data_IF_522397739741
#
_entry.id   IF_522397739741
#
_cell.length_a   1.000
_cell.length_b   1.000
_cell.length_c   1.000
_cell.angle_alpha   90.00
_cell.angle_beta   90.00
_cell.angle_gamma   90.00
#
_symmetry.space_group_name_H-M   'P 1'
#
loop_
_entity.id
_entity.type
_entity.pdbx_description
1 polymer ?
#
# COMPACT_ATOMS: atom_id res chain seq x y z
N UNK A 1 39.70 1.05 -16.30
CA UNK A 1 38.76 2.00 -15.08
C UNK A 1 39.49 0.67 -13.97
N UNK A 2 39.53 1.41 -13.09
CA UNK A 2 39.37 1.00 -11.60
C UNK A 2 38.45 1.82 -10.56
N UNK A 3 37.40 2.40 -11.38
CA UNK A 3 36.37 3.08 -10.44
C UNK A 3 35.26 1.85 -9.98
N UNK A 4 34.89 1.32 -8.93
CA UNK A 4 34.18 0.58 -8.20
C UNK A 4 32.37 1.12 -9.12
N UNK A 5 32.00 0.20 -9.78
CA UNK A 5 30.59 0.22 -10.03
C UNK A 5 29.65 -0.21 -9.48
N UNK A 6 30.27 -1.76 -9.08
CA UNK A 6 29.20 -2.38 -8.13
C UNK A 6 29.55 -3.49 -7.22
N UNK A 7 28.57 -4.17 -6.43
CA UNK A 7 29.24 -5.59 -5.57
C UNK A 7 27.53 -6.56 -6.02
N UNK A 8 28.52 -7.47 -6.06
CA UNK A 8 27.49 -8.61 -6.87
C UNK A 8 28.09 -10.02 -5.95
N UNK A 9 27.37 -10.66 -5.15
CA UNK A 9 27.43 -11.82 -4.72
C UNK A 9 26.91 -12.91 -5.08
N UNK A 10 27.34 -14.14 -5.11
CA UNK A 10 26.64 -15.50 -5.10
C UNK A 10 25.47 -15.22 -4.95
N UNK A 11 25.03 -15.03 -3.23
CA UNK A 11 23.37 -14.89 -3.03
C UNK A 11 22.76 -14.51 -4.01
N UNK A 12 22.84 -13.37 -4.24
CA UNK A 12 22.27 -12.05 -5.48
C UNK A 12 21.76 -13.32 -6.67
N UNK A 13 22.87 -13.76 -7.58
CA UNK A 13 22.65 -14.64 -8.57
C UNK A 13 21.60 -15.91 -8.10
N UNK A 14 21.91 -16.68 -6.71
CA UNK A 14 21.12 -17.77 -6.30
C UNK A 14 19.35 -16.84 -6.18
N UNK A 15 19.40 -15.54 -5.80
CA UNK A 15 18.29 -15.30 -5.63
C UNK A 15 17.18 -14.74 -6.73
N UNK A 16 18.07 -14.54 -8.43
CA UNK A 16 17.28 -14.42 -9.08
C UNK A 16 17.13 -15.27 -9.88
N UNK A 17 17.61 -16.74 -9.96
CA UNK A 17 17.25 -18.36 -10.31
C UNK A 17 15.97 -18.63 -9.51
N UNK A 18 16.14 -18.13 -8.04
CA UNK A 18 15.08 -18.74 -6.77
C UNK A 18 13.94 -18.06 -7.03
N UNK A 19 13.26 -16.73 -7.58
CA UNK A 19 12.63 -15.57 -7.76
C UNK A 19 12.86 -14.95 -9.06
N UNK A 20 12.10 -15.77 -9.99
CA UNK A 20 12.51 -14.86 -11.09
C UNK A 20 11.23 -13.91 -11.35
N UNK A 21 10.55 -13.74 -10.70
CA UNK A 21 9.25 -12.63 -10.72
C UNK A 21 9.15 -11.90 -9.72
N UNK A 22 10.18 -11.48 -9.10
CA UNK A 22 10.52 -10.64 -8.27
C UNK A 22 10.45 -9.00 -8.87
N UNK A 23 10.06 -8.45 -8.43
CA UNK A 23 9.24 -6.90 -8.54
C UNK A 23 10.93 -6.28 -9.11
N UNK A 24 11.00 -5.78 -10.06
CA UNK A 24 11.69 -5.05 -10.53
C UNK A 24 12.14 -3.70 -11.31
N UNK A 25 12.62 -3.05 -10.95
CA UNK A 25 12.88 -1.89 -12.26
C UNK A 25 13.44 -2.54 -13.67
N UNK A 26 13.40 -0.81 -14.43
CA UNK A 26 14.42 -1.31 -15.30
C UNK A 26 16.22 -1.81 -15.54
N UNK A 27 16.29 -1.06 -14.51
CA UNK A 27 17.92 -1.76 -14.27
C UNK A 27 18.36 -2.68 -13.29
N UNK A 28 16.73 -3.44 -13.12
CA UNK A 28 17.23 -5.06 -12.42
C UNK A 28 17.14 -5.15 -10.83
N UNK A 29 17.26 -3.95 -10.31
CA UNK A 29 16.70 -3.49 -8.79
C UNK A 29 15.30 -4.04 -8.68
N UNK A 30 15.25 -4.32 -6.87
CA UNK A 30 14.30 -4.63 -6.62
C UNK A 30 13.05 -3.22 -6.12
N UNK A 31 12.14 -3.52 -6.27
CA UNK A 31 11.50 -2.08 -6.09
C UNK A 31 10.84 -2.08 -4.82
N UNK A 32 10.88 -0.89 -4.09
CA UNK A 32 11.27 -0.68 -2.81
C UNK A 32 9.75 -0.09 -2.41
N UNK A 33 9.13 -0.24 -1.21
CA UNK A 33 8.03 1.12 -0.70
C UNK A 33 8.61 1.04 0.78
N UNK A 34 8.12 2.36 1.45
CA UNK A 34 8.33 2.93 2.64
C UNK A 34 6.76 3.50 3.07
N UNK A 35 6.34 2.73 4.57
CA UNK A 35 5.59 3.84 4.83
C UNK A 35 5.83 4.79 5.61
N UNK A 36 5.07 5.89 5.42
CA UNK A 36 5.09 6.67 6.59
C UNK A 36 3.88 6.98 7.32
N UNK A 37 3.62 7.17 8.28
CA UNK A 37 2.50 8.27 9.16
C UNK A 37 2.39 9.64 9.02
N UNK A 38 1.17 10.18 9.48
CA UNK A 38 0.14 10.91 9.47
C UNK A 38 0.98 12.36 10.80
N UNK A 39 1.96 12.34 10.50
CA UNK A 39 3.08 13.46 11.45
C UNK A 39 3.28 15.12 11.06
N UNK A 40 3.74 15.94 11.56
CA UNK A 40 3.99 16.89 10.79
C UNK A 40 5.12 17.34 10.13
N UNK A 41 6.38 16.45 10.47
CA UNK A 41 7.46 16.25 9.24
C UNK A 41 7.14 15.37 8.08
N UNK A 42 6.34 14.94 7.83
CA UNK A 42 5.60 13.63 6.61
C UNK A 42 6.42 14.30 5.03
N UNK A 43 6.13 15.26 5.24
CA UNK A 43 7.38 15.36 4.11
C UNK A 43 8.49 15.87 4.15
N UNK A 44 9.24 15.71 5.22
CA UNK A 44 10.63 15.82 5.59
C UNK A 44 11.29 14.39 5.06
N UNK A 45 10.17 13.39 5.74
CA UNK A 45 10.48 12.10 5.41
C UNK A 45 10.31 11.38 4.40
N UNK A 46 9.42 11.68 3.43
CA UNK A 46 8.86 11.78 1.97
C UNK A 46 10.08 12.17 1.39
N UNK A 47 10.83 13.56 1.50
CA UNK A 47 12.07 14.14 0.63
C UNK A 47 12.91 12.72 0.65
N UNK A 48 13.21 12.55 2.26
CA UNK A 48 14.53 11.88 2.03
C UNK A 48 14.51 10.63 1.18
N UNK A 49 13.49 10.06 1.30
CA UNK A 49 12.92 8.66 0.75
C UNK A 49 12.49 8.89 -0.65
N UNK A 50 12.50 10.12 -0.94
CA UNK A 50 12.41 9.98 -2.68
C UNK A 50 14.13 9.93 -3.37
N UNK A 51 14.90 10.74 -2.22
CA UNK A 51 15.78 11.11 -2.45
C UNK A 51 16.79 9.73 -2.60
N UNK A 52 16.41 8.75 -1.81
CA UNK A 52 16.92 7.20 -1.63
C UNK A 52 16.17 6.52 -2.98
N UNK A 53 15.32 7.46 -3.41
CA UNK A 53 15.34 6.56 -5.13
C UNK A 53 13.86 5.51 -4.41
N UNK A 54 12.99 5.93 -3.49
CA UNK A 54 11.86 5.03 -2.95
C UNK A 54 10.69 4.56 -4.65
N UNK A 55 9.91 3.42 -4.78
CA UNK A 55 9.11 3.84 -5.52
C UNK A 55 7.84 3.88 -5.62
N UNK A 56 7.52 3.71 -4.07
CA UNK A 56 6.43 3.97 -3.59
C UNK A 56 6.16 4.69 -2.00
N UNK A 57 5.20 5.30 -1.95
CA UNK A 57 5.12 5.24 -0.40
C UNK A 57 3.89 4.89 0.02
N UNK A 58 3.49 4.46 1.07
CA UNK A 58 2.24 3.70 2.04
C UNK A 58 2.18 4.86 2.83
N UNK A 59 0.23 5.54 3.11
CA UNK A 59 0.52 6.55 4.48
C UNK A 59 -0.43 5.36 4.79
N UNK A 60 0.20 4.96 6.00
CA UNK A 60 -0.80 3.88 7.48
C UNK A 60 -1.12 4.28 8.10
N UNK A 61 -2.89 3.77 8.36
CA UNK A 61 -2.82 4.84 9.76
C UNK A 61 -4.13 3.41 9.97
N UNK A 62 -4.22 3.43 11.37
CA UNK A 62 -5.72 2.37 11.84
C UNK A 62 -6.79 3.56 10.96
N UNK A 63 -7.07 4.05 10.82
CA UNK A 63 -8.33 5.04 10.38
C UNK A 63 -8.20 6.26 9.03
N UNK A 64 -7.93 5.63 7.91
CA UNK A 64 -7.91 6.13 6.48
C UNK A 64 -8.58 7.08 6.28
N UNK A 65 -9.61 7.08 6.64
CA UNK A 65 -11.19 8.06 6.32
C UNK A 65 -11.24 9.00 7.37
N UNK A 66 -9.86 9.87 7.57
CA UNK A 66 -10.00 10.73 8.33
C UNK A 66 -9.30 12.34 7.76
N UNK A 67 -9.79 13.07 8.18
CA UNK A 67 -8.92 14.65 7.40
C UNK A 67 -7.44 14.84 7.52
N UNK A 68 -6.69 14.18 8.38
CA UNK A 68 -5.67 13.95 8.67
C UNK A 68 -5.15 13.52 7.29
N UNK A 69 -5.62 12.14 6.92
CA UNK A 69 -4.83 11.20 6.32
C UNK A 69 -5.05 11.88 4.77
N UNK A 70 -6.51 12.30 4.42
CA UNK A 70 -6.35 13.05 3.28
C UNK A 70 -5.53 14.10 3.24
N UNK A 71 -5.68 15.23 4.30
CA UNK A 71 -4.62 16.68 3.88
C UNK A 71 -3.44 15.93 4.06
N UNK A 72 -2.76 14.66 4.22
CA UNK A 72 -1.31 14.10 4.25
C UNK A 72 -1.19 14.41 3.12
N UNK A 73 -2.04 13.34 2.47
CA UNK A 73 -2.63 12.43 1.18
C UNK A 73 -1.82 13.68 -0.29
N UNK A 74 -2.83 14.53 -0.06
CA UNK A 74 -3.05 15.76 -0.90
C UNK A 74 -1.61 16.65 -0.82
N UNK A 75 -0.99 16.60 0.28
CA UNK A 75 0.25 17.38 0.43
C UNK A 75 1.26 16.87 -0.16
N UNK A 76 1.24 15.22 -0.28
CA UNK A 76 2.51 14.30 -0.96
C UNK A 76 2.19 14.54 -2.38
N UNK A 77 1.44 14.55 -3.09
CA UNK A 77 0.64 14.34 -4.07
C UNK A 77 1.06 15.64 -4.58
N UNK A 78 0.76 16.62 -4.31
CA UNK A 78 1.04 18.37 -4.67
C UNK A 78 2.66 18.62 -4.22
N UNK A 79 3.63 17.99 -3.71
CA UNK A 79 4.37 17.76 -3.81
C UNK A 79 5.91 17.46 -4.61
N UNK A 80 5.25 16.15 -5.12
CA UNK A 80 5.64 14.82 -5.65
C UNK A 80 4.71 14.21 -6.80
N UNK A 81 4.04 15.05 -7.32
CA UNK A 81 2.93 14.32 -8.55
C UNK A 81 2.72 13.44 -8.96
N UNK A 82 4.28 12.14 -9.83
CA UNK A 82 4.57 11.60 -9.92
C UNK A 82 4.74 10.03 -9.16
N UNK A 83 4.99 10.74 -7.94
CA UNK A 83 5.33 9.70 -6.39
C UNK A 83 4.12 8.99 -6.73
N UNK A 84 4.15 7.44 -5.94
CA UNK A 84 2.88 6.47 -6.57
C UNK A 84 2.94 6.22 -4.65
N UNK A 85 1.60 6.34 -4.43
CA UNK A 85 1.30 6.41 -3.06
C UNK A 85 -0.01 5.64 -2.95
N UNK A 86 0.01 4.80 -1.73
CA UNK A 86 -0.80 3.95 -1.35
C UNK A 86 -1.48 4.67 0.02
N UNK A 87 -2.89 4.48 -0.03
CA UNK A 87 -3.30 5.24 1.31
C UNK A 87 -4.28 4.35 1.84
N UNK A 88 -4.46 4.01 3.44
CA UNK A 88 -5.21 3.50 3.93
C UNK A 88 -5.03 3.57 5.43
N UNK A 89 -5.79 2.66 6.29
CA UNK A 89 -6.67 1.69 5.94
C UNK A 89 -8.14 1.69 6.07
N UNK A 90 -8.83 1.43 4.98
CA UNK A 90 -10.32 1.64 5.17
C UNK A 90 -11.21 0.64 4.76
N UNK A 91 -12.36 0.66 5.04
CA UNK A 91 -13.23 -0.89 4.87
C UNK A 91 -14.50 -0.32 3.78
N UNK A 92 -15.34 0.99 3.68
CA UNK A 92 -16.36 1.48 2.82
C UNK A 92 -15.58 1.99 1.39
N UNK A 93 -16.82 2.17 0.86
CA UNK A 93 -16.42 2.62 -0.78
C UNK A 93 -16.51 3.89 -0.74
N UNK A 94 -17.02 5.00 0.17
CA UNK A 94 -17.18 5.91 0.87
C UNK A 94 -15.71 6.68 1.08
N UNK A 95 -15.07 5.88 2.11
CA UNK A 95 -13.82 5.84 1.93
C UNK A 95 -13.06 5.86 1.13
N UNK A 96 -12.75 5.15 0.25
CA UNK A 96 -12.16 4.81 -0.81
C UNK A 96 -12.50 6.04 -1.99
N UNK A 97 -13.37 6.10 -2.15
CA UNK A 97 -13.56 7.41 -2.65
C UNK A 97 -12.73 8.53 -2.12
N UNK A 98 -13.23 8.91 -1.05
CA UNK A 98 -12.30 10.00 -0.81
C UNK A 98 -10.81 9.64 -0.93
N UNK A 99 -10.10 8.86 -0.76
CA UNK A 99 -8.41 8.65 -0.38
C UNK A 99 -8.62 8.65 -2.19
N UNK A 100 -9.20 7.79 -3.16
CA UNK A 100 -9.21 8.61 -4.42
C UNK A 100 -8.98 9.92 -4.89
N UNK A 101 -10.23 10.88 -4.69
CA UNK A 101 -10.25 11.99 -4.93
C UNK A 101 -9.14 12.88 -4.35
N UNK A 102 -8.31 12.18 -3.05
CA UNK A 102 -7.74 12.63 -2.42
C UNK A 102 -5.90 12.64 -3.12
N UNK A 103 -6.08 11.66 -4.45
CA UNK A 103 -5.03 11.28 -5.19
C UNK A 103 -4.15 10.42 -5.17
N UNK A 104 -4.94 8.98 -4.21
CA UNK A 104 -4.53 8.04 -3.90
C UNK A 104 -4.20 7.33 -4.97
N UNK A 105 -3.24 6.50 -5.20
CA UNK A 105 -2.96 6.12 -6.88
C UNK A 105 -3.04 4.15 -6.63
N UNK A 106 -3.50 3.94 -5.06
CA UNK A 106 -4.15 2.92 -4.51
C UNK A 106 -4.36 2.32 -3.15
N UNK A 107 -5.66 1.84 -3.07
CA UNK A 107 -6.34 2.13 -2.03
C UNK A 107 -6.24 0.03 -1.08
N UNK A 108 -5.12 0.87 0.44
CA UNK A 108 -5.17 -0.48 1.15
C UNK A 108 -6.59 -0.58 2.09
N UNK A 109 -7.23 -2.11 2.00
CA UNK A 109 -8.41 -2.10 2.63
C UNK A 109 -8.38 -3.26 3.56
N UNK A 110 -8.65 -2.57 4.71
CA UNK A 110 -8.63 -3.73 6.10
C UNK A 110 -8.98 -2.83 7.34
N UNK A 111 -10.06 -2.78 7.96
CA UNK A 111 -10.28 -2.43 9.45
C UNK A 111 -10.37 -3.46 10.17
N UNK A 112 -9.83 -4.08 11.27
CA UNK A 112 -9.84 -4.95 12.44
C UNK A 112 -9.26 -6.61 12.19
N UNK A 113 -8.91 -7.22 10.65
CA UNK A 113 -8.98 -8.62 10.13
C UNK A 113 -7.24 -9.11 10.36
N UNK A 114 -6.89 -8.45 10.88
CA UNK A 114 -5.21 -8.64 11.04
C UNK A 114 -5.23 -9.54 12.36
N UNK A 115 -4.66 -10.75 12.15
CA UNK A 115 -4.21 -11.64 13.13
C UNK A 115 -4.02 -11.26 14.71
N UNK A 116 -3.30 -10.32 14.61
CA UNK A 116 -2.63 -9.51 15.45
C UNK A 116 -3.62 -8.82 16.78
N UNK A 117 -4.79 -8.19 15.77
CA UNK A 117 -5.47 -6.92 15.56
C UNK A 117 -6.44 -6.55 16.45
N UNK A 118 -6.32 -6.31 17.67
CA UNK A 118 -7.32 -6.08 18.86
C UNK A 118 -8.08 -5.13 18.29
N UNK A 119 -8.19 -4.39 17.53
CA UNK A 119 -9.77 -3.64 17.49
C UNK A 119 -10.75 -4.03 17.50
N UNK A 120 -11.33 -4.89 16.79
CA UNK A 120 -12.51 -5.42 17.04
C UNK A 120 -12.82 -6.49 18.04
N UNK A 121 -11.95 -7.08 18.72
CA UNK A 121 -11.96 -7.78 20.66
C UNK A 121 -12.20 -6.38 21.22
N UNK A 122 -11.55 -5.64 21.46
CA UNK A 122 -11.14 -4.25 22.87
C UNK A 122 -12.57 -2.91 22.21
N UNK A 123 -12.23 -2.53 21.05
CA UNK A 123 -13.90 -1.82 20.57
C UNK A 123 -14.70 -1.90 20.24
N UNK A 124 -14.95 -2.88 19.58
CA UNK A 124 -15.82 -3.64 18.63
C UNK A 124 -16.03 -3.19 17.35
N UNK A 125 -14.82 -2.43 16.73
CA UNK A 125 -14.75 -2.03 15.05
C UNK A 125 -14.36 -2.84 14.63
N UNK A 126 -14.89 -2.59 13.11
CA UNK A 126 -14.71 -3.20 12.27
C UNK A 126 -15.35 -3.58 11.39
N UNK A 127 -14.75 -4.08 10.06
CA UNK A 127 -16.01 -4.92 9.19
C UNK A 127 -15.20 -6.40 8.33
N UNK A 128 -16.07 -6.86 7.97
CA UNK A 128 -15.81 -7.97 7.15
C UNK A 128 -14.92 -8.31 6.28
N UNK A 129 -13.48 -9.10 6.09
CA UNK A 129 -12.98 -8.69 5.14
C UNK A 129 -13.60 -8.59 4.02
N UNK A 130 -14.31 -9.67 3.66
CA UNK A 130 -14.69 -9.88 2.10
C UNK A 130 -15.86 -9.20 1.62
N UNK A 131 -16.76 -8.16 2.66
CA UNK A 131 -17.63 -7.24 2.84
C UNK A 131 -16.92 -6.14 2.05
N UNK A 132 -15.95 -5.55 2.79
CA UNK A 132 -14.86 -4.50 3.14
C UNK A 132 -14.16 -4.42 1.60
N UNK A 133 -13.54 -5.49 1.26
CA UNK A 133 -13.18 -5.67 -0.45
C UNK A 133 -14.10 -5.62 -1.51
N UNK A 134 -15.30 -6.39 -1.38
CA UNK A 134 -16.23 -5.69 -2.20
C UNK A 134 -17.20 -4.29 -2.51
N UNK A 135 -17.37 -3.66 -1.08
CA UNK A 135 -17.61 -2.60 -1.18
C UNK A 135 -16.30 -1.33 -1.91
N UNK A 136 -15.39 -1.57 -1.20
CA UNK A 136 -14.02 -0.69 -1.70
C UNK A 136 -13.90 -0.76 -3.20
N UNK A 137 -14.32 -2.37 -3.78
CA UNK A 137 -13.62 -2.12 -5.09
C UNK A 137 -14.81 -1.83 -6.01
N UNK A 138 -16.28 -2.01 -5.38
CA UNK A 138 -16.92 -1.67 -6.49
C UNK A 138 -17.14 0.48 -6.35
N UNK A 139 -16.26 1.05 -5.67
CA UNK A 139 -16.02 2.66 -5.80
C UNK A 139 -15.00 2.79 -6.50
N UNK A 140 -13.42 2.03 -6.48
CA UNK A 140 -12.38 1.94 -6.81
C UNK A 140 -12.15 1.36 -8.18
N UNK A 141 -13.18 0.27 -8.68
CA UNK A 141 -13.62 0.28 -9.89
C UNK A 141 -14.00 1.48 -11.02
N UNK A 142 -14.49 2.42 -10.66
CA UNK A 142 -15.16 3.58 -11.00
C UNK A 142 -13.92 4.54 -11.67
N UNK A 143 -13.05 4.66 -10.90
CA UNK A 143 -11.40 5.39 -11.17
C UNK A 143 -10.69 4.45 -11.87
N UNK A 144 -10.86 3.20 -11.75
CA UNK A 144 -9.43 2.53 -12.44
C UNK A 144 -8.05 2.24 -11.19
N UNK A 145 -8.28 2.60 -9.86
CA UNK A 145 -7.67 2.22 -9.31
C UNK A 145 -8.00 1.07 -8.35
N UNK A 146 -5.94 0.19 -7.85
CA UNK A 146 -6.56 -1.12 -7.76
C UNK A 146 -6.36 -0.84 -6.13
N UNK A 147 -7.07 -2.36 -5.26
CA UNK A 147 -7.67 -2.59 -4.21
C UNK A 147 -6.22 -3.48 -3.66
N UNK A 148 -6.21 -3.20 -2.35
CA UNK A 148 -4.42 -3.79 -1.79
C UNK A 148 -5.96 -4.81 -0.81
N UNK A 149 -5.95 -5.97 -0.73
CA UNK A 149 -6.41 -6.38 0.54
C UNK A 149 -5.65 -7.22 1.87
N UNK A 150 -5.58 -6.25 3.07
CA UNK A 150 -4.59 -6.30 4.30
C UNK A 150 -5.50 -6.74 5.42
N UNK A 151 -4.78 -7.67 5.65
CA UNK A 151 -5.03 -8.58 6.64
C UNK A 151 -6.13 -9.49 6.78
N UNK A 152 -6.18 -10.67 8.11
CA UNK A 152 -6.09 -11.85 7.90
C UNK A 152 -6.26 -12.78 6.99
N UNK A 153 -5.38 -12.63 5.96
CA UNK A 153 -4.74 -13.68 5.01
C UNK A 153 -4.02 -14.92 5.33
N UNK A 154 -4.33 -16.16 5.66
CA UNK A 154 -3.46 -16.77 6.48
C UNK A 154 -3.20 -18.22 5.58
N UNK A 155 -3.91 -18.09 4.40
CA UNK A 155 -3.78 -19.26 3.35
C UNK A 155 -4.42 -19.19 1.96
N UNK A 156 -3.79 -20.12 1.04
CA UNK A 156 -3.77 -19.85 -0.24
C UNK A 156 -5.78 -19.51 -0.52
N UNK A 157 -6.73 -20.45 0.03
CA UNK A 157 -8.04 -20.32 -0.18
C UNK A 157 -8.40 -18.48 0.23
N UNK A 158 -7.83 -18.22 1.55
CA UNK A 158 -8.16 -16.94 1.87
C UNK A 158 -7.62 -15.87 0.16
N UNK A 159 -6.52 -16.20 -0.36
CA UNK A 159 -5.85 -15.05 -1.10
C UNK A 159 -7.18 -14.87 -2.03
N UNK A 160 -7.17 -16.26 -2.59
CA UNK A 160 -7.99 -16.55 -3.88
C UNK A 160 -9.73 -15.92 -3.58
N UNK A 161 -10.03 -16.27 -2.34
CA UNK A 161 -11.54 -14.95 -1.95
C UNK A 161 -11.62 -13.54 -2.39
N UNK A 162 -10.47 -13.43 -1.62
CA UNK A 162 -9.95 -11.90 -1.78
C UNK A 162 -9.87 -11.48 -3.06
N UNK A 163 -9.23 -12.29 -3.94
CA UNK A 163 -9.13 -11.53 -5.24
C UNK A 163 -10.46 -11.87 -5.86
N UNK A 164 -11.32 -12.90 -5.72
CA UNK A 164 -12.52 -12.99 -6.37
C UNK A 164 -13.67 -11.78 -5.62
N UNK A 165 -13.18 -11.22 -4.90
CA UNK A 165 -13.97 -10.07 -4.38
C UNK A 165 -13.87 -9.00 -5.44
N UNK A 166 -12.45 -8.74 -5.75
CA UNK A 166 -12.07 -7.89 -6.18
C UNK A 166 -10.82 -6.93 -6.14
N UNK A 167 -9.85 -7.43 -4.82
CA UNK A 167 -8.58 -7.37 -4.80
C UNK A 167 -7.74 -7.33 -6.05
N UNK A 168 -7.03 -6.95 -6.17
CA UNK A 168 -6.06 -7.13 -7.15
C UNK A 168 -4.32 -7.17 -6.58
N UNK A 169 -4.45 -6.91 -5.81
CA UNK A 169 -3.00 -7.21 -4.72
C UNK A 169 -3.71 -7.69 -3.55
N UNK A 170 -2.92 -9.04 -2.73
CA UNK A 170 -3.17 -9.46 -0.89
C UNK A 170 -2.07 -9.10 -0.31
#
# INVERSE_FOLDING_TARGET
DFNLKGLITIKDIEKQIKYPLAAKDAQGRLLCGAAVGITANVLARVDALVKANVDVIVIDSAHGHSENVLRCLRMIKEAYPDLQVIAGNVATGEATRALIEAGADAVKVGIGPGSICTTRVVAGIGVPQITAIMDCYAAAKEYGIPVIADGGIKYSGDMTKALAAGANVC
#
